data_IF_527415800301
#
_entry.id   IF_527415800301
#
_cell.length_a   1.000
_cell.length_b   1.000
_cell.length_c   1.000
_cell.angle_alpha   90.00
_cell.angle_beta   90.00
_cell.angle_gamma   90.00
#
_symmetry.space_group_name_H-M   'P 1'
#
loop_
_entity.id
_entity.type
_entity.pdbx_description
1 polymer ?
#
# COMPACT_ATOMS: atom_id res chain seq x y z
N UNK A 1 10.32 68.02 -27.83
CA UNK A 1 9.43 68.29 -26.94
C UNK A 1 9.09 66.65 -26.25
N UNK A 2 8.82 67.07 -24.69
CA UNK A 2 8.74 66.00 -23.82
C UNK A 2 7.34 65.34 -23.63
N UNK A 3 7.33 63.94 -23.42
CA UNK A 3 6.18 63.45 -22.63
C UNK A 3 6.67 62.01 -22.10
N UNK A 4 6.65 61.90 -20.72
CA UNK A 4 5.79 62.04 -19.87
C UNK A 4 6.02 60.51 -19.49
N UNK A 5 7.10 60.14 -18.41
CA UNK A 5 7.13 58.93 -17.90
C UNK A 5 6.10 58.81 -16.73
N UNK A 6 5.17 58.02 -16.92
CA UNK A 6 4.23 57.24 -16.11
C UNK A 6 4.80 55.91 -15.41
N UNK A 7 5.28 55.83 -14.51
CA UNK A 7 5.34 54.67 -13.36
C UNK A 7 3.98 53.78 -13.01
N UNK A 8 4.26 53.00 -13.16
CA UNK A 8 2.88 52.02 -12.59
C UNK A 8 3.65 51.10 -11.87
N UNK A 9 3.37 51.43 -10.31
CA UNK A 9 3.80 50.84 -8.71
C UNK A 9 2.85 49.06 -8.88
N UNK A 10 3.36 48.59 -9.65
CA UNK A 10 2.35 47.29 -9.01
C UNK A 10 3.25 46.63 -8.00
N UNK A 11 2.22 46.59 -6.34
CA UNK A 11 2.38 46.23 -5.53
C UNK A 11 2.25 45.00 -5.48
N UNK A 12 3.41 43.86 -5.81
CA UNK A 12 3.54 42.23 -5.44
C UNK A 12 3.58 42.09 -3.87
N UNK A 13 2.06 41.44 -3.74
CA UNK A 13 1.97 40.64 -2.57
C UNK A 13 2.98 38.98 -2.52
N UNK A 14 3.80 39.42 -2.17
CA UNK A 14 4.71 37.92 -2.13
C UNK A 14 3.91 37.61 -0.84
N UNK A 15 3.16 36.31 -1.38
CA UNK A 15 2.68 35.05 -0.12
C UNK A 15 3.58 34.31 0.05
N UNK A 16 3.68 34.13 1.19
CA UNK A 16 5.15 33.40 1.59
C UNK A 16 4.19 32.07 2.09
N UNK A 17 4.83 31.27 0.34
CA UNK A 17 4.21 30.10 0.46
C UNK A 17 5.27 28.82 1.86
N UNK A 18 4.83 28.98 3.12
CA UNK A 18 5.56 28.06 3.82
C UNK A 18 5.52 26.80 3.46
N UNK A 19 6.86 26.02 2.73
CA UNK A 19 6.97 24.99 2.62
C UNK A 19 6.37 23.95 3.70
N UNK A 20 5.54 22.94 3.66
CA UNK A 20 4.91 21.88 4.65
C UNK A 20 5.83 20.99 4.37
N UNK A 21 7.40 21.03 5.15
CA UNK A 21 8.10 19.67 5.45
C UNK A 21 7.27 18.80 5.77
N UNK A 22 7.32 18.01 5.00
CA UNK A 22 6.75 16.67 5.21
C UNK A 22 7.81 16.24 6.27
N UNK A 23 7.59 15.78 7.52
CA UNK A 23 8.55 14.88 8.72
C UNK A 23 9.01 14.00 8.30
N UNK A 24 10.40 13.83 8.07
CA UNK A 24 11.01 12.27 7.51
C UNK A 24 10.56 11.41 7.53
N UNK A 25 9.62 10.53 6.57
CA UNK A 25 9.57 9.06 7.61
C UNK A 25 10.35 8.18 7.53
N UNK A 26 11.03 8.56 9.14
CA UNK A 26 12.14 8.02 9.16
C UNK A 26 12.21 6.48 8.84
N UNK A 27 12.93 5.76 8.22
CA UNK A 27 13.11 4.45 7.92
C UNK A 27 14.59 3.90 8.73
N UNK A 28 14.78 5.07 9.51
CA UNK A 28 15.38 4.36 10.87
C UNK A 28 14.76 2.48 11.28
N UNK A 29 15.59 1.46 10.95
CA UNK A 29 15.45 0.29 11.17
C UNK A 29 16.75 0.49 12.71
N UNK A 30 15.89 1.02 13.61
CA UNK A 30 16.85 0.73 14.97
C UNK A 30 16.63 0.04 15.32
N UNK A 31 18.30 -0.61 15.95
CA UNK A 31 18.34 -1.99 16.62
C UNK A 31 16.97 -2.27 17.09
N UNK A 32 16.66 -3.50 17.09
CA UNK A 32 15.49 -3.90 17.99
C UNK A 32 15.23 -3.62 19.08
N UNK A 33 14.70 -2.86 19.96
CA UNK A 33 14.35 -1.89 20.67
C UNK A 33 13.37 -3.15 21.72
N UNK A 34 14.01 -3.63 22.71
CA UNK A 34 13.78 -4.83 23.26
C UNK A 34 12.24 -4.39 24.05
N UNK A 35 11.70 -5.48 23.81
CA UNK A 35 9.92 -5.24 24.21
C UNK A 35 9.34 -5.42 25.30
N UNK A 36 8.90 -4.83 26.14
CA UNK A 36 8.38 -5.57 27.14
C UNK A 36 7.44 -6.78 27.76
N UNK A 37 7.92 -7.53 27.72
CA UNK A 37 7.73 -8.65 28.26
C UNK A 37 7.17 -9.76 27.15
N UNK A 38 7.99 -10.30 26.47
CA UNK A 38 8.18 -12.07 26.08
C UNK A 38 6.55 -12.42 25.71
N UNK A 39 5.40 -11.66 25.45
CA UNK A 39 4.49 -12.10 24.71
C UNK A 39 3.98 -11.54 23.20
N UNK A 40 4.05 -12.68 22.58
CA UNK A 40 3.41 -12.28 20.91
C UNK A 40 2.59 -11.69 20.92
N UNK A 41 1.85 -11.18 20.22
CA UNK A 41 0.69 -10.38 20.13
C UNK A 41 -0.33 -11.63 19.36
N UNK A 42 -1.47 -11.98 19.36
CA UNK A 42 -2.40 -12.52 18.98
C UNK A 42 -3.21 -12.14 18.25
N UNK A 43 -2.98 -12.33 16.26
CA UNK A 43 -3.53 -12.01 15.24
C UNK A 43 -5.06 -12.83 14.45
N UNK A 44 -5.77 -12.23 14.69
CA UNK A 44 -6.81 -13.38 14.17
C UNK A 44 -7.23 -13.09 12.50
N UNK A 45 -7.40 -13.66 11.71
CA UNK A 45 -7.14 -13.72 10.46
C UNK A 45 -8.75 -13.71 9.36
N UNK A 46 -8.97 -12.92 9.23
CA UNK A 46 -10.21 -12.68 8.47
C UNK A 46 -10.50 -12.96 7.10
N UNK A 47 -10.46 -14.12 6.67
CA UNK A 47 -10.54 -14.67 5.11
C UNK A 47 -9.82 -15.44 4.79
N UNK A 48 -10.14 -16.77 4.86
CA UNK A 48 -9.33 -17.84 4.30
C UNK A 48 -9.54 -18.21 3.11
N UNK A 49 -8.77 -17.09 2.61
CA UNK A 49 -8.65 -17.16 0.76
C UNK A 49 -7.16 -17.74 0.76
N UNK A 50 -7.06 -17.65 -0.81
CA UNK A 50 -5.83 -17.83 -1.60
C UNK A 50 -4.31 -17.08 -0.21
N UNK A 51 -4.58 -15.97 -0.50
CA UNK A 51 -3.60 -15.04 0.32
C UNK A 51 -3.50 -14.90 1.80
N UNK A 52 -4.61 -15.19 2.74
CA UNK A 52 -4.95 -15.53 4.23
C UNK A 52 -4.25 -16.52 4.84
N UNK A 53 -4.56 -17.92 3.94
CA UNK A 53 -4.21 -19.40 4.46
C UNK A 53 -2.95 -19.66 3.72
N UNK A 54 -2.59 -19.03 2.01
CA UNK A 54 -1.55 -19.75 1.71
C UNK A 54 -0.73 -18.67 1.77
N UNK A 55 -0.35 -17.63 2.19
CA UNK A 55 1.02 -16.69 2.58
C UNK A 55 0.76 -15.77 3.84
N UNK A 56 -0.37 -15.50 4.11
CA UNK A 56 -0.11 -14.72 5.88
C UNK A 56 -0.06 -15.70 7.04
N UNK A 57 -0.54 -16.78 6.86
CA UNK A 57 -0.34 -17.84 8.31
C UNK A 57 0.44 -18.53 8.59
N UNK A 58 1.29 -19.24 7.33
CA UNK A 58 2.71 -19.54 7.41
C UNK A 58 3.52 -18.88 7.46
N UNK A 59 3.65 -17.80 7.93
CA UNK A 59 4.73 -16.73 8.05
C UNK A 59 4.63 -16.28 9.47
N UNK A 60 3.41 -16.77 10.67
CA UNK A 60 3.84 -16.54 11.91
C UNK A 60 4.44 -17.82 12.21
N UNK A 61 5.48 -18.41 11.97
CA UNK A 61 6.64 -19.05 12.57
C UNK A 61 7.77 -18.14 12.10
N UNK A 62 7.77 -17.48 10.87
CA UNK A 62 9.20 -16.70 11.03
C UNK A 62 8.62 -14.71 11.98
N UNK A 63 7.88 -15.06 12.32
CA UNK A 63 7.52 -13.74 13.34
C UNK A 63 8.08 -13.58 14.57
N UNK A 64 8.75 -12.80 15.87
CA UNK A 64 9.28 -12.94 16.62
C UNK A 64 8.20 -12.31 17.63
N UNK A 65 7.20 -11.20 17.37
CA UNK A 65 6.20 -10.09 18.39
C UNK A 65 4.87 -10.76 17.53
N UNK A 66 4.88 -11.52 16.57
CA UNK A 66 3.18 -11.98 16.06
C UNK A 66 3.01 -13.21 16.05
N UNK A 67 1.44 -13.87 16.89
CA UNK A 67 1.05 -15.40 16.76
C UNK A 67 0.17 -15.54 15.81
N UNK A 68 -0.40 -16.62 15.54
CA UNK A 68 -1.54 -16.64 15.23
C UNK A 68 -2.44 -17.35 16.32
N UNK A 69 -3.23 -16.28 16.63
CA UNK A 69 -4.56 -16.57 17.48
C UNK A 69 -5.96 -17.07 17.05
N UNK A 70 -6.45 -17.08 16.22
CA UNK A 70 -8.02 -16.84 16.12
C UNK A 70 -7.87 -17.16 14.38
N UNK A 71 -8.64 -17.50 13.80
CA UNK A 71 -9.37 -17.38 12.11
C UNK A 71 -10.96 -17.33 12.22
N UNK A 72 -10.95 -16.50 11.15
CA UNK A 72 -11.96 -16.28 10.87
C UNK A 72 -13.08 -16.59 9.23
N UNK A 73 -14.06 -17.04 8.97
CA UNK A 73 -14.34 -18.00 7.62
C UNK A 73 -15.65 -17.70 7.44
N UNK A 74 -16.61 -17.76 6.34
CA UNK A 74 -17.50 -18.56 5.84
C UNK A 74 -17.51 -20.18 6.22
N UNK A 75 -16.83 -20.85 5.98
CA UNK A 75 -16.95 -22.26 5.97
C UNK A 75 -16.18 -22.84 7.01
N UNK A 76 -17.00 -22.99 8.27
CA UNK A 76 -16.71 -23.79 9.31
C UNK A 76 -15.71 -25.18 9.68
N UNK A 77 -15.96 -26.04 8.19
CA UNK A 77 -14.88 -27.19 7.90
C UNK A 77 -13.36 -26.72 7.97
N UNK A 78 -13.40 -25.91 7.00
CA UNK A 78 -12.26 -25.24 6.56
C UNK A 78 -11.44 -24.71 7.85
N UNK A 79 -12.65 -23.48 8.69
CA UNK A 79 -12.14 -22.56 9.67
C UNK A 79 -11.46 -23.77 10.81
N UNK A 80 -11.98 -25.18 11.56
CA UNK A 80 -11.76 -25.94 11.82
C UNK A 80 -10.29 -26.68 11.59
N UNK A 81 -10.64 -26.85 10.57
CA UNK A 81 -8.95 -27.73 9.64
C UNK A 81 -7.90 -26.93 9.99
N UNK A 82 -7.53 -25.38 10.07
CA UNK A 82 -6.55 -24.87 9.65
C UNK A 82 -6.56 -24.43 11.01
N UNK A 83 -7.47 -24.14 12.53
CA UNK A 83 -7.14 -24.14 13.77
C UNK A 83 -6.49 -25.42 14.03
N UNK A 84 -6.82 -26.76 13.91
CA UNK A 84 -5.99 -27.81 14.02
C UNK A 84 -4.71 -28.05 13.65
N UNK A 85 -4.59 -27.73 12.52
CA UNK A 85 -3.43 -27.61 11.72
C UNK A 85 -1.96 -26.45 12.88
N UNK A 86 -3.13 -25.57 13.01
CA UNK A 86 -2.22 -24.67 13.96
C UNK A 86 -2.13 -24.74 15.37
N UNK A 87 -2.78 -25.10 15.86
CA UNK A 87 -2.85 -26.12 18.04
C UNK A 87 -3.67 -25.08 18.05
N UNK A 88 -4.65 -24.28 17.35
CA UNK A 88 -6.06 -23.10 17.93
C UNK A 88 -6.68 -24.24 18.74
N UNK A 89 -7.91 -23.92 19.29
CA UNK A 89 -9.08 -24.36 19.91
C UNK A 89 -10.10 -24.09 18.91
N UNK A 90 -11.44 -24.95 18.58
CA UNK A 90 -12.19 -24.76 18.12
C UNK A 90 -13.00 -23.39 18.73
N UNK A 91 -12.72 -22.80 19.97
CA UNK A 91 -13.68 -21.40 20.06
C UNK A 91 -13.24 -20.27 19.77
N UNK A 92 -11.52 -20.82 18.89
CA UNK A 92 -10.67 -19.56 17.75
C UNK A 92 -11.21 -19.12 16.87
N UNK A 93 -12.50 -20.17 16.47
CA UNK A 93 -13.05 -20.46 14.86
C UNK A 93 -13.75 -19.06 14.87
N UNK A 94 -14.26 -18.15 13.80
CA UNK A 94 -15.47 -17.74 14.24
C UNK A 94 -15.72 -17.52 12.68
N UNK A 95 -17.28 -17.51 12.52
CA UNK A 95 -18.11 -16.80 11.01
C UNK A 95 -17.80 -15.93 11.16
N UNK A 96 -18.66 -14.90 9.97
CA UNK A 96 -18.70 -13.53 9.81
C UNK A 96 -20.08 -13.11 10.30
N UNK A 97 -20.87 -14.12 10.87
CA UNK A 97 -22.03 -13.51 12.17
C UNK A 97 -21.37 -13.80 13.02
N UNK A 98 -20.78 -14.39 13.72
CA UNK A 98 -20.17 -14.57 14.83
C UNK A 98 -19.10 -13.50 14.93
N UNK A 99 -18.54 -12.81 14.26
CA UNK A 99 -17.21 -12.07 14.45
C UNK A 99 -17.20 -10.99 15.90
N UNK A 100 -18.07 -10.40 15.55
CA UNK A 100 -18.43 -9.32 16.87
C UNK A 100 -17.68 -9.62 18.08
N UNK A 101 -17.82 -11.36 18.42
CA UNK A 101 -17.89 -12.04 20.05
C UNK A 101 -16.00 -11.89 19.98
N UNK A 102 -15.32 -11.59 18.91
CA UNK A 102 -13.50 -12.13 18.90
C UNK A 102 -13.25 -11.28 20.12
N UNK A 103 -14.67 -9.87 20.05
CA UNK A 103 -14.25 -8.49 21.59
C UNK A 103 -13.65 -9.37 22.77
N UNK A 104 -14.28 -10.62 23.01
CA UNK A 104 -14.81 -11.59 24.21
C UNK A 104 -13.12 -12.18 24.73
N UNK A 105 -12.06 -12.35 23.65
CA UNK A 105 -11.28 -13.18 23.28
C UNK A 105 -9.71 -12.35 23.67
N UNK A 106 -9.64 -13.28 24.96
CA UNK A 106 -8.52 -12.00 25.21
C UNK A 106 -6.95 -12.59 24.74
N UNK A 107 -7.16 -13.51 23.68
CA UNK A 107 -5.73 -13.94 22.74
C UNK A 107 -5.53 -13.12 21.73
N UNK A 108 -6.82 -12.32 21.48
CA UNK A 108 -6.79 -11.82 20.01
C UNK A 108 -6.48 -10.33 20.04
N UNK A 109 -5.14 -9.72 20.12
CA UNK A 109 -4.61 -8.60 20.08
C UNK A 109 -5.33 -7.66 18.94
N UNK A 110 -5.23 -8.57 17.70
CA UNK A 110 -4.82 -7.50 16.12
C UNK A 110 -5.67 -8.23 15.45
N UNK A 111 -6.63 -7.65 14.44
CA UNK A 111 -6.96 -7.99 13.85
C UNK A 111 -6.62 -7.94 12.07
N UNK A 112 -6.76 -8.88 10.99
CA UNK A 112 -6.17 -8.72 10.17
C UNK A 112 -7.04 -9.26 8.86
N UNK A 113 -7.54 -8.21 8.04
CA UNK A 113 -8.87 -8.08 7.37
C UNK A 113 -7.95 -8.60 6.21
N UNK A 114 -8.27 -9.73 5.10
CA UNK A 114 -8.11 -10.64 4.11
C UNK A 114 -8.95 -10.96 3.16
N UNK A 115 -9.64 -9.73 3.08
CA UNK A 115 -10.87 -9.77 2.64
C UNK A 115 -11.31 -9.16 0.74
N UNK A 116 -12.24 -9.38 0.28
CA UNK A 116 -12.16 -8.58 -0.83
C UNK A 116 -12.53 -7.20 -0.62
N UNK A 117 -12.15 -6.28 -1.52
CA UNK A 117 -11.93 -4.37 -1.19
C UNK A 117 -13.17 -3.86 -0.81
N UNK A 118 -14.25 -4.15 -0.78
CA UNK A 118 -15.78 -3.76 -0.28
C UNK A 118 -16.15 -4.21 0.93
N UNK A 119 -15.58 -5.06 1.62
CA UNK A 119 -15.64 -5.35 3.23
C UNK A 119 -14.31 -5.06 4.17
N UNK A 120 -13.41 -4.75 3.56
CA UNK A 120 -12.68 -4.04 3.62
C UNK A 120 -13.09 -2.98 5.27
N UNK A 121 -13.97 -2.06 5.04
CA UNK A 121 -14.51 -0.77 5.51
C UNK A 121 -14.97 -1.38 6.82
N UNK A 122 -16.07 -2.59 6.62
CA UNK A 122 -16.73 -3.32 7.43
C UNK A 122 -16.16 -4.01 8.77
N UNK A 123 -15.32 -4.40 7.95
CA UNK A 123 -14.87 -5.66 8.87
C UNK A 123 -13.60 -4.77 10.07
N UNK A 124 -12.97 -3.92 9.48
CA UNK A 124 -11.88 -3.01 10.28
C UNK A 124 -12.85 -1.86 10.91
N UNK A 125 -13.79 -1.77 10.75
CA UNK A 125 -15.39 -0.71 11.88
C UNK A 125 -15.63 -1.32 12.64
N UNK A 126 -15.73 -3.04 12.59
CA UNK A 126 -16.36 -4.13 13.72
C UNK A 126 -15.33 -4.21 14.38
N UNK A 127 -13.95 -4.47 13.92
CA UNK A 127 -12.52 -5.39 14.63
C UNK A 127 -11.89 -4.10 15.85
N UNK A 128 -11.97 -2.29 15.03
CA UNK A 128 -12.17 -1.79 16.14
C UNK A 128 -13.26 -1.26 17.23
N UNK A 129 -14.33 -1.56 16.66
CA UNK A 129 -15.33 -1.28 18.00
C UNK A 129 -15.39 -3.01 18.66
N UNK A 130 -14.95 -4.13 18.53
CA UNK A 130 -14.50 -4.80 19.15
C UNK A 130 -13.44 -4.91 20.27
N UNK A 131 -12.71 -3.19 19.79
CA UNK A 131 -11.29 -3.19 21.21
C UNK A 131 -10.48 -3.53 20.38
N UNK A 132 -9.94 -4.35 19.24
CA UNK A 132 -8.89 -4.76 18.33
C UNK A 132 -8.11 -3.84 17.91
N UNK A 133 -6.79 -3.90 17.32
CA UNK A 133 -6.29 -3.29 16.36
C UNK A 133 -6.17 -3.58 15.35
N UNK A 134 -5.65 -2.96 14.09
CA UNK A 134 -6.39 -3.68 12.55
C UNK A 134 -4.95 -3.46 11.98
N UNK A 135 -4.72 -4.75 11.24
CA UNK A 135 -4.49 -4.67 9.67
C UNK A 135 -5.03 -5.20 8.98
N UNK A 136 -5.38 -3.46 7.73
CA UNK A 136 -6.21 -4.41 6.17
C UNK A 136 -5.52 -4.55 5.24
N UNK A 137 -5.62 -5.37 4.81
CA UNK A 137 -5.28 -5.43 2.82
C UNK A 137 -5.20 -3.84 2.18
N UNK A 138 -4.60 -4.06 1.25
CA UNK A 138 -4.48 -3.10 0.06
C UNK A 138 -5.58 -3.65 -0.93
N UNK A 139 -5.51 -2.31 -1.48
CA UNK A 139 -6.07 -1.28 -1.36
C UNK A 139 -6.91 -1.16 0.12
N UNK A 140 -6.39 -0.29 0.81
CA UNK A 140 -7.45 0.14 1.90
C UNK A 140 -8.66 0.05 1.93
N UNK A 141 -9.65 0.41 0.77
CA UNK A 141 -10.95 0.23 0.62
C UNK A 141 -11.67 0.46 -0.84
N UNK A 142 -12.67 0.62 -1.12
CA UNK A 142 -12.86 1.04 -2.59
C UNK A 142 -13.93 2.61 -2.60
N UNK A 143 -13.28 3.23 -1.78
CA UNK A 143 -13.30 4.77 -1.69
C UNK A 143 -12.60 5.49 -0.45
N UNK A 144 -12.79 6.69 -0.76
CA UNK A 144 -12.45 7.99 0.33
C UNK A 144 -13.05 7.57 1.29
N UNK A 145 -14.61 7.63 1.42
CA UNK A 145 -15.22 7.79 2.33
C UNK A 145 -15.33 6.65 3.28
N UNK A 146 -14.80 5.50 2.62
CA UNK A 146 -14.79 4.28 3.48
C UNK A 146 -13.35 4.36 4.10
N UNK A 147 -12.19 4.98 3.76
CA UNK A 147 -10.70 4.81 4.40
C UNK A 147 -11.42 6.19 5.50
N UNK A 148 -11.66 7.14 5.26
CA UNK A 148 -12.34 7.91 6.30
C UNK A 148 -13.07 7.34 7.47
N UNK A 149 -13.39 6.64 7.14
CA UNK A 149 -14.93 6.01 7.80
C UNK A 149 -13.51 4.72 9.18
N UNK A 150 -13.18 4.35 8.55
CA UNK A 150 -12.14 3.44 9.19
C UNK A 150 -11.26 4.36 9.82
N UNK A 151 -10.46 4.52 9.26
CA UNK A 151 -9.89 5.85 10.51
C UNK A 151 -10.16 6.77 11.59
N UNK A 152 -11.26 6.76 11.22
CA UNK A 152 -12.33 7.43 12.27
C UNK A 152 -13.23 6.33 13.53
N UNK A 153 -13.21 4.97 13.00
CA UNK A 153 -13.50 4.06 13.97
C UNK A 153 -12.27 3.63 14.55
N UNK A 154 -11.07 4.00 13.92
CA UNK A 154 -9.95 3.28 14.90
C UNK A 154 -9.48 4.23 15.73
N UNK A 155 -9.55 5.68 15.56
CA UNK A 155 -9.10 6.97 16.38
C UNK A 155 -9.96 6.93 17.67
N UNK A 156 -11.27 6.60 17.33
CA UNK A 156 -12.48 6.76 17.98
C UNK A 156 -12.26 5.56 19.19
N UNK A 157 -12.14 4.32 19.07
CA UNK A 157 -11.65 3.32 19.66
C UNK A 157 -10.01 3.41 20.10
N UNK A 158 -8.98 4.18 19.96
CA UNK A 158 -7.96 4.59 20.40
C UNK A 158 -7.21 3.34 20.00
N UNK A 159 -7.59 2.46 18.67
CA UNK A 159 -6.67 1.24 18.37
C UNK A 159 -6.29 2.16 16.78
N UNK A 160 -5.00 0.85 16.56
CA UNK A 160 -3.63 1.68 15.51
C UNK A 160 -4.32 0.72 14.33
N UNK A 161 -4.62 1.38 13.37
CA UNK A 161 -5.00 0.97 11.97
C UNK A 161 -3.76 1.08 11.40
N UNK A 162 -3.39 -0.20 10.56
CA UNK A 162 -2.11 -0.28 9.72
C UNK A 162 -2.39 -0.79 8.25
N UNK A 163 -2.46 -0.59 7.29
CA UNK A 163 -2.72 -1.15 5.54
C UNK A 163 -1.20 -1.75 5.48
N UNK A 164 -1.96 -2.93 4.62
CA UNK A 164 -1.10 -4.21 4.73
C UNK A 164 0.17 -3.99 3.26
N UNK A 165 0.50 -2.57 3.12
CA UNK A 165 1.74 -2.56 1.98
C UNK A 165 2.86 -3.26 2.27
N UNK A 166 3.02 -4.12 1.73
CA UNK A 166 4.06 -5.50 1.84
C UNK A 166 5.65 -5.00 1.76
N UNK A 167 5.50 -4.18 0.19
CA UNK A 167 6.75 -3.47 -0.09
C UNK A 167 7.69 -2.68 0.75
N UNK A 168 6.84 -1.97 2.32
CA UNK A 168 7.41 -1.50 3.35
C UNK A 168 8.26 -2.08 3.93
N UNK A 169 8.53 -3.51 3.54
CA UNK A 169 9.18 -4.60 4.65
C UNK A 169 9.71 -5.26 3.53
N UNK A 170 10.11 -5.23 2.23
CA UNK A 170 10.59 -6.30 1.26
C UNK A 170 11.89 -5.29 1.33
N UNK A 171 12.98 -6.07 1.68
CA UNK A 171 14.91 -5.57 1.29
C UNK A 171 14.63 -4.96 0.32
N UNK A 172 14.51 -5.06 -1.28
CA UNK A 172 15.20 -4.56 -2.07
C UNK A 172 14.23 -2.80 -2.39
N UNK A 173 13.20 -2.90 -2.09
CA UNK A 173 12.61 -2.22 -1.80
C UNK A 173 12.82 -0.78 -0.86
N UNK A 174 12.98 -1.26 -0.03
CA UNK A 174 13.58 -0.58 1.12
C UNK A 174 14.79 0.07 0.78
N UNK A 175 15.66 -0.41 0.42
CA UNK A 175 16.92 0.11 -0.42
C UNK A 175 16.65 0.92 -1.32
N UNK A 176 16.26 0.61 -2.15
CA UNK A 176 15.92 1.62 -3.27
C UNK A 176 15.37 2.61 -3.10
N UNK A 177 14.54 2.74 -1.72
CA UNK A 177 13.78 3.99 -1.38
C UNK A 177 15.13 4.86 -0.25
N UNK A 178 16.23 3.95 0.60
CA UNK A 178 17.19 4.41 0.82
C UNK A 178 17.63 5.01 0.10
N UNK A 179 18.50 5.12 -1.23
CA UNK A 179 19.45 5.05 -1.97
C UNK A 179 18.88 6.23 -2.67
N UNK A 180 17.16 6.09 -3.25
CA UNK A 180 16.50 7.41 -3.62
C UNK A 180 16.62 8.33 -2.55
N UNK A 181 16.69 8.49 -1.52
CA UNK A 181 16.56 9.71 -0.41
C UNK A 181 17.88 10.03 -0.18
N UNK A 182 18.83 9.13 -0.47
CA UNK A 182 20.65 9.36 -0.42
C UNK A 182 20.84 9.90 -1.52
N UNK A 183 20.56 10.41 -2.51
CA UNK A 183 20.72 10.63 -3.70
C UNK A 183 21.48 10.45 -4.82
N UNK A 184 21.64 9.01 -4.40
CA UNK A 184 22.39 7.78 -5.59
C UNK A 184 22.75 7.93 -6.75
N UNK A 185 20.83 8.56 -7.16
CA UNK A 185 20.68 8.97 -8.63
C UNK A 185 20.86 10.57 -9.06
N UNK A 186 21.16 11.21 -7.96
CA UNK A 186 21.00 12.46 -8.36
C UNK A 186 19.87 13.65 -7.91
N UNK A 187 19.54 14.34 -8.58
CA UNK A 187 18.41 14.54 -8.60
C UNK A 187 17.59 13.91 -9.47
N UNK A 188 15.91 13.55 -8.69
CA UNK A 188 15.14 12.86 -9.39
C UNK A 188 14.45 13.21 -10.49
N UNK A 189 14.51 12.67 -11.57
CA UNK A 189 14.10 13.20 -12.67
C UNK A 189 12.47 12.67 -13.54
N UNK A 190 12.76 11.40 -13.57
CA UNK A 190 11.68 10.19 -14.08
C UNK A 190 11.32 9.23 -12.90
N UNK A 191 10.44 8.46 -12.67
CA UNK A 191 10.05 7.50 -12.13
C UNK A 191 9.07 6.46 -12.93
N UNK A 192 9.42 5.37 -13.24
CA UNK A 192 8.38 4.42 -14.15
C UNK A 192 8.11 2.96 -13.26
N UNK A 193 6.87 2.79 -13.28
CA UNK A 193 6.53 2.06 -12.57
C UNK A 193 5.38 1.21 -13.45
N UNK A 194 5.47 -0.54 -13.27
CA UNK A 194 4.55 -1.27 -14.41
C UNK A 194 4.37 -2.54 -13.35
N UNK A 195 3.10 -2.66 -13.37
CA UNK A 195 2.96 -3.72 -12.46
C UNK A 195 1.39 -4.75 -13.32
N UNK A 196 1.75 -5.52 -13.64
CA UNK A 196 0.61 -6.42 -14.03
C UNK A 196 0.84 -8.21 -13.76
N UNK A 197 -0.62 -8.69 -14.06
CA UNK A 197 -0.55 -10.19 -14.70
C UNK A 197 -1.84 -10.63 -14.96
N UNK A 198 -1.40 -11.83 -15.86
CA UNK A 198 -2.71 -12.32 -16.66
C UNK A 198 -3.73 -12.66 -16.03
N UNK A 199 -4.43 -12.27 -15.62
CA UNK A 199 -6.10 -12.51 -14.97
C UNK A 199 -6.72 -13.50 -16.34
N UNK A 200 -6.87 -14.73 -16.09
CA UNK A 200 -7.39 -15.50 -16.58
C UNK A 200 -9.23 -16.46 -16.37
N UNK A 201 -9.33 -15.83 -15.39
CA UNK A 201 -10.66 -16.64 -14.64
C UNK A 201 -11.46 -15.50 -14.67
N UNK A 202 -12.29 -15.32 -14.96
CA UNK A 202 -13.65 -14.24 -15.38
C UNK A 202 -14.40 -14.36 -14.23
N UNK A 203 -14.48 -15.55 -13.51
CA UNK A 203 -15.43 -15.59 -11.82
C UNK A 203 -14.84 -15.06 -10.81
N UNK A 204 -13.42 -14.64 -10.96
CA UNK A 204 -12.82 -13.74 -9.76
C UNK A 204 -13.37 -12.19 -9.45
N UNK A 205 -13.25 -12.11 -8.09
CA UNK A 205 -13.69 -11.48 -7.22
C UNK A 205 -13.47 -9.94 -7.94
N UNK A 206 -12.17 -10.46 -7.95
CA UNK A 206 -11.33 -8.57 -9.11
C UNK A 206 -12.02 -8.29 -9.90
N UNK A 207 -12.44 -8.63 -10.68
CA UNK A 207 -13.50 -8.40 -11.91
C UNK A 207 -14.81 -8.35 -11.49
N UNK A 208 -15.32 -8.08 -10.47
CA UNK A 208 -16.81 -7.49 -10.05
C UNK A 208 -16.42 -6.19 -9.68
N UNK A 209 -16.44 -4.99 -10.24
CA UNK A 209 -16.85 -3.70 -9.53
C UNK A 209 -17.22 -3.70 -8.35
N UNK A 210 -18.45 -4.50 -7.94
CA UNK A 210 -19.37 -4.23 -6.75
C UNK A 210 -18.60 -4.56 -5.04
N UNK A 211 -17.50 -5.90 -5.75
CA UNK A 211 -16.71 -6.04 -4.72
C UNK A 211 -15.13 -5.75 -4.70
N UNK A 212 -14.47 -5.10 -6.05
CA UNK A 212 -13.15 -5.11 -6.14
C UNK A 212 -13.20 -3.39 -6.26
N UNK A 213 -14.01 -2.66 -6.52
CA UNK A 213 -14.15 -1.11 -6.76
C UNK A 213 -13.60 -0.72 -8.06
N UNK A 214 -12.39 -1.40 -8.74
CA UNK A 214 -12.25 -1.39 -10.00
C UNK A 214 -11.21 -2.09 -10.36
N UNK A 215 -10.61 -2.40 -11.61
CA UNK A 215 -10.34 -3.63 -12.30
C UNK A 215 -8.48 -3.65 -11.93
N UNK A 216 -7.51 -3.52 -12.76
CA UNK A 216 -6.23 -3.34 -12.36
C UNK A 216 -5.19 -2.38 -11.36
N UNK A 217 -6.19 -1.32 -11.83
CA UNK A 217 -5.91 -0.27 -10.73
C UNK A 217 -5.54 -0.52 -9.66
N UNK A 218 -6.81 -0.98 -8.55
CA UNK A 218 -7.33 -1.07 -7.62
C UNK A 218 -6.46 -2.18 -7.23
N UNK A 219 -6.27 -3.04 -7.81
CA UNK A 219 -5.13 -4.73 -7.65
C UNK A 219 -3.44 -3.88 -7.73
N UNK A 220 -3.11 -4.01 -8.65
CA UNK A 220 -1.66 -3.84 -8.84
C UNK A 220 -1.25 -2.30 -9.27
N UNK A 221 -1.78 -1.40 -9.80
CA UNK A 221 -1.97 -0.16 -9.59
C UNK A 221 -1.45 0.65 -8.31
N UNK A 222 -2.05 0.22 -7.50
CA UNK A 222 -1.39 0.20 -6.41
C UNK A 222 0.10 0.04 -5.88
N UNK A 223 0.74 -0.75 -6.67
CA UNK A 223 2.18 -0.78 -6.30
C UNK A 223 3.00 -0.30 -7.05
N UNK A 224 2.41 0.57 -8.56
CA UNK A 224 3.27 1.43 -9.12
C UNK A 224 2.87 2.86 -8.50
N UNK A 225 1.67 2.79 -8.30
CA UNK A 225 1.18 4.44 -7.33
C UNK A 225 2.39 4.61 -6.25
N UNK A 226 2.20 3.67 -5.75
CA UNK A 226 2.84 3.89 -4.13
C UNK A 226 4.52 4.05 -4.67
N UNK A 227 5.02 2.87 -5.40
CA UNK A 227 6.67 3.20 -6.10
C UNK A 227 6.56 4.54 -6.79
N UNK A 228 5.67 5.33 -7.14
CA UNK A 228 5.87 6.55 -7.54
C UNK A 228 6.59 7.78 -6.32
N UNK A 229 5.42 7.89 -4.97
CA UNK A 229 5.50 8.34 -4.12
C UNK A 229 6.76 7.97 -3.25
N UNK A 230 7.11 6.99 -2.84
CA UNK A 230 8.11 6.64 -2.47
C UNK A 230 9.00 6.70 -2.75
N UNK A 231 9.74 6.47 -3.98
CA UNK A 231 10.98 6.55 -4.55
C UNK A 231 11.16 7.96 -5.01
N UNK A 232 10.02 9.28 -4.96
CA UNK A 232 10.01 10.72 -5.21
C UNK A 232 10.94 11.42 -3.56
N UNK A 233 9.71 10.60 -2.87
CA UNK A 233 9.73 11.23 -1.28
C UNK A 233 8.51 12.30 -1.58
N UNK A 234 8.26 12.36 -2.42
CA UNK A 234 6.76 13.85 -2.67
C UNK A 234 5.22 13.09 -2.65
N UNK A 235 4.34 13.53 -2.44
CA UNK A 235 3.06 13.36 -2.68
C UNK A 235 2.47 14.25 -4.08
N UNK A 236 2.37 13.77 -5.33
CA UNK A 236 1.99 14.64 -6.48
C UNK A 236 0.57 15.18 -6.16
N UNK A 237 1.41 16.68 -7.48
CA UNK A 237 0.40 17.82 -7.26
C UNK A 237 -0.66 17.57 -8.85
N UNK A 238 -0.93 16.91 -9.54
CA UNK A 238 -1.50 16.11 -10.65
C UNK A 238 -0.83 14.94 -11.12
N UNK A 239 -2.37 14.72 -11.60
CA UNK A 239 -2.44 13.44 -12.26
C UNK A 239 -3.30 13.45 -14.43
N UNK A 240 -2.91 12.74 -15.10
CA UNK A 240 -2.98 12.62 -15.91
C UNK A 240 -3.13 11.43 -16.04
N UNK A 241 -4.64 10.75 -17.15
CA UNK A 241 -4.40 8.97 -16.95
C UNK A 241 -5.37 8.71 -17.97
N UNK A 242 -5.27 7.26 -18.72
CA UNK A 242 -5.86 6.81 -19.56
C UNK A 242 -5.92 5.21 -19.66
N UNK A 243 -7.56 4.81 -20.00
CA UNK A 243 -7.93 3.63 -19.74
C UNK A 243 -8.09 3.05 -21.03
N UNK A 244 -7.53 1.29 -21.46
CA UNK A 244 -7.40 0.90 -22.46
C UNK A 244 -8.04 -0.45 -21.93
N UNK A 245 -9.64 -0.89 -22.68
CA UNK A 245 -10.48 -2.06 -21.80
C UNK A 245 -11.06 -2.34 -22.88
N UNK A 246 -11.13 -3.61 -23.78
CA UNK A 246 -11.42 -4.03 -24.65
C UNK A 246 -13.21 -4.69 -23.58
N UNK A 247 -14.11 -3.89 -24.07
CA UNK A 247 -15.19 -4.21 -23.34
C UNK A 247 -15.77 -5.65 -23.83
N UNK A 248 -15.62 -6.33 -25.35
CA UNK A 248 -16.16 -7.27 -25.48
C UNK A 248 -15.45 -8.78 -24.58
N UNK A 249 -14.55 -8.36 -24.34
CA UNK A 249 -13.86 -9.59 -23.62
C UNK A 249 -14.67 -9.52 -22.22
N UNK A 250 -15.28 -10.87 -21.43
CA UNK A 250 -15.97 -10.85 -20.66
C UNK A 250 -14.72 -10.89 -19.11
N UNK A 251 -13.84 -10.96 -19.30
CA UNK A 251 -13.32 -10.58 -18.05
C UNK A 251 -13.58 -8.85 -17.37
N UNK A 252 -13.08 -8.12 -18.41
CA UNK A 252 -13.46 -6.41 -18.37
C UNK A 252 -14.83 -6.22 -19.06
N UNK A 253 -15.96 -6.60 -18.47
CA UNK A 253 -17.51 -6.07 -18.61
C UNK A 253 -17.00 -4.94 -17.56
N UNK A 254 -16.90 -4.81 -16.24
CA UNK A 254 -17.23 -4.55 -14.94
C UNK A 254 -15.95 -3.39 -15.24
N UNK A 255 -15.25 -3.65 -14.93
CA UNK A 255 -13.93 -2.91 -14.40
C UNK A 255 -12.66 -3.13 -15.60
N UNK A 256 -11.84 -2.05 -15.74
CA UNK A 256 -10.84 -1.68 -16.32
C UNK A 256 -9.88 -3.20 -16.77
N UNK A 257 -9.21 -3.40 -17.39
CA UNK A 257 -8.34 -4.06 -17.74
C UNK A 257 -6.69 -3.16 -17.69
N UNK A 258 -6.61 -2.26 -18.64
CA UNK A 258 -5.32 -1.26 -18.62
C UNK A 258 -5.49 0.05 -18.22
N UNK A 259 -4.78 0.78 -17.13
CA UNK A 259 -4.65 1.74 -17.03
C UNK A 259 -3.68 2.50 -16.86
N UNK A 260 -3.35 3.41 -17.50
CA UNK A 260 -1.94 4.17 -17.12
C UNK A 260 -1.64 5.12 -16.74
N UNK A 261 -1.35 6.14 -16.50
CA UNK A 261 -1.22 7.68 -15.67
C UNK A 261 0.55 8.46 -15.78
N UNK A 262 0.49 9.31 -16.03
CA UNK A 262 1.53 10.21 -15.12
C UNK A 262 1.08 10.90 -14.29
N UNK A 263 2.12 11.32 -13.00
CA UNK A 263 2.22 12.13 -11.83
C UNK A 263 3.11 13.28 -12.50
N UNK A 264 2.71 14.25 -11.45
CA UNK A 264 3.35 15.95 -11.45
C UNK A 264 3.57 15.92 -9.87
N UNK A 265 5.05 16.21 -9.64
CA UNK A 265 5.66 15.99 -8.39
C UNK A 265 6.30 17.64 -8.36
N UNK A 266 6.14 18.28 -6.82
CA UNK A 266 6.28 19.47 -6.57
C UNK A 266 7.78 20.13 -6.97
N UNK A 267 8.92 18.58 -7.12
CA UNK A 267 10.17 18.94 -7.39
C UNK A 267 10.34 19.31 -9.11
N UNK A 268 9.53 18.89 -9.82
CA UNK A 268 9.37 18.88 -11.38
C UNK A 268 10.03 17.79 -12.01
N UNK A 269 10.10 16.36 -10.64
CA UNK A 269 10.04 14.78 -11.03
C UNK A 269 8.47 14.45 -11.83
N UNK A 270 8.71 13.79 -12.76
CA UNK A 270 7.45 13.16 -13.62
C UNK A 270 7.63 11.52 -12.83
N UNK A 271 6.19 10.77 -12.68
CA UNK A 271 6.46 9.81 -12.53
C UNK A 271 5.42 8.86 -14.16
N UNK A 272 5.43 7.99 -14.34
CA UNK A 272 5.32 7.12 -15.60
C UNK A 272 4.70 6.00 -14.94
N UNK A 273 3.45 6.18 -14.55
CA UNK A 273 2.90 4.27 -14.17
C UNK A 273 1.92 3.57 -14.64
N UNK A 274 1.30 2.04 -14.55
CA UNK A 274 0.48 1.71 -15.75
C UNK A 274 0.18 0.49 -14.62
N UNK A 275 -0.63 0.23 -14.66
CA UNK A 275 -1.38 -1.46 -14.20
C UNK A 275 -2.42 -2.38 -15.34
N UNK A 276 -2.43 -3.46 -15.33
CA UNK A 276 -2.97 -4.15 -16.60
C UNK A 276 -3.67 -5.26 -15.96
N UNK A 277 -4.47 -6.10 -16.35
CA UNK A 277 -4.60 -8.10 -16.23
C UNK A 277 -4.38 -8.21 -17.55
N UNK A 278 -3.85 -7.72 -18.83
CA UNK A 278 -3.59 -8.78 -19.91
C UNK A 278 -2.49 -9.32 -20.23
N UNK A 279 -0.99 -8.04 -19.28
CA UNK A 279 0.12 -8.74 -19.64
C UNK A 279 1.04 -9.10 -17.97
N UNK A 280 1.64 -9.88 -17.78
CA UNK A 280 2.80 -9.71 -17.03
C UNK A 280 3.87 -8.73 -16.83
N UNK A 281 4.10 -7.90 -15.90
CA UNK A 281 4.43 -6.55 -15.44
C UNK A 281 5.15 -6.48 -14.36
N UNK A 282 6.19 -6.19 -13.67
CA UNK A 282 6.77 -6.17 -12.40
C UNK A 282 8.10 -5.31 -12.77
N UNK A 283 8.09 -4.18 -12.66
CA UNK A 283 9.32 -3.29 -12.76
C UNK A 283 9.03 -1.96 -12.13
N UNK A 284 9.64 -1.71 -11.40
CA UNK A 284 10.05 -0.23 -11.08
C UNK A 284 11.78 0.64 -11.69
N UNK A 285 11.45 1.69 -12.17
CA UNK A 285 13.06 2.25 -12.71
C UNK A 285 12.93 3.84 -12.19
N UNK A 286 13.74 4.38 -11.45
CA UNK A 286 13.99 5.39 -11.23
C UNK A 286 15.39 6.00 -11.83
N UNK A 287 14.49 7.37 -12.53
CA UNK A 287 16.11 7.86 -13.42
C UNK A 287 16.43 8.87 -12.79
N UNK A 288 17.43 9.65 -12.24
CA UNK A 288 17.92 10.92 -11.48
C UNK A 288 18.85 11.52 -13.02
N UNK A 289 19.96 12.45 -12.45
CA UNK A 289 20.25 13.71 -13.29
C UNK A 289 21.71 12.88 -13.71
N UNK A 290 22.14 11.61 -12.62
CA UNK A 290 23.40 11.43 -12.40
C UNK A 290 23.55 10.04 -12.40
N UNK A 291 22.31 9.12 -12.16
CA UNK A 291 22.23 8.01 -12.11
C UNK A 291 20.65 7.23 -12.76
N UNK A 292 20.87 5.81 -12.56
CA UNK A 292 19.56 5.02 -11.89
C UNK A 292 19.37 4.57 -10.73
N UNK A 293 18.32 3.97 -9.98
CA UNK A 293 17.90 3.05 -9.19
C UNK A 293 16.85 1.54 -9.95
N UNK A 294 16.86 0.52 -10.31
CA UNK A 294 15.79 -0.32 -11.54
C UNK A 294 15.52 -1.54 -10.52
N UNK A 295 14.41 -2.18 -10.30
CA UNK A 295 14.27 -3.06 -9.89
C UNK A 295 13.18 -4.00 -10.55
N UNK A 296 13.87 -5.05 -11.32
CA UNK A 296 12.92 -6.33 -12.20
C UNK A 296 13.38 -7.58 -11.97
N UNK A 297 12.29 -8.37 -10.75
CA UNK A 297 11.13 -8.25 -10.57
C UNK A 297 11.28 -7.31 -9.71
N UNK A 298 10.20 -6.51 -9.22
CA UNK A 298 10.33 -5.31 -8.28
C UNK A 298 9.14 -6.01 -7.10
N UNK A 299 8.72 -6.18 -7.11
CA UNK A 299 7.14 -6.91 -6.05
C UNK A 299 6.98 -8.21 -5.94
N UNK A 300 7.76 -8.87 -6.38
CA UNK A 300 7.31 -10.37 -6.28
C UNK A 300 7.70 -10.98 -4.75
N UNK A 301 6.74 -11.81 -4.06
CA UNK A 301 7.02 -12.37 -2.82
C UNK A 301 8.11 -13.00 -2.38
N UNK A 302 9.45 -13.10 -3.69
CA UNK A 302 10.77 -13.47 -3.34
C UNK A 302 11.28 -13.20 -5.26
N UNK A 303 12.35 -13.68 -4.92
CA UNK A 303 13.53 -13.45 -6.00
C UNK A 303 13.23 -11.77 -6.44
N UNK A 304 13.06 -10.62 -6.41
CA UNK A 304 13.31 -9.63 -6.39
C UNK A 304 15.10 -9.33 -7.06
N UNK A 305 15.05 -8.60 -7.70
CA UNK A 305 16.11 -7.78 -7.80
C UNK A 305 16.34 -6.29 -7.92
N UNK A 306 17.97 -5.68 -8.11
CA UNK A 306 17.51 -4.67 -7.83
C UNK A 306 18.81 -4.04 -9.10
N UNK A 307 19.08 -3.14 -9.45
CA UNK A 307 20.36 -2.54 -10.35
C UNK A 307 20.61 -1.05 -10.08
N UNK A 308 21.51 -0.53 -9.80
CA UNK A 308 22.29 0.57 -9.99
C UNK A 308 23.08 0.96 -10.34
N UNK A 309 22.92 1.94 -11.37
CA UNK A 309 24.08 2.72 -12.13
C UNK A 309 24.24 3.81 -12.44
N UNK A 310 25.10 4.47 -12.86
CA UNK A 310 25.68 6.11 -13.04
C UNK A 310 25.50 5.73 -14.43
N UNK A 311 25.04 6.98 -15.19
CA UNK A 311 25.36 7.62 -17.17
C UNK A 311 26.23 7.32 -17.23
N UNK A 312 26.09 6.62 -18.86
CA UNK A 312 27.42 6.01 -19.29
C UNK A 312 27.68 4.85 -19.07
N UNK A 313 27.93 4.31 -17.84
CA UNK A 313 28.08 3.04 -17.35
C UNK A 313 27.10 1.78 -17.35
N UNK A 314 27.69 0.33 -17.09
CA UNK A 314 26.70 -0.42 -17.00
C UNK A 314 26.03 -0.51 -15.88
N UNK A 315 24.97 -1.08 -15.42
CA UNK A 315 23.91 -1.14 -14.44
C UNK A 315 25.12 -2.62 -13.50
N UNK A 316 25.01 -2.20 -12.50
CA UNK A 316 25.76 -3.39 -11.11
C UNK A 316 24.18 -4.39 -10.41
N UNK A 317 24.34 -5.31 -10.60
CA UNK A 317 23.26 -6.33 -9.74
C UNK A 317 23.56 -5.47 -8.41
N UNK A 318 22.49 -5.45 -7.23
CA UNK A 318 23.01 -4.69 -6.63
C UNK A 318 22.66 -6.30 -5.53
N UNK A 319 23.42 -6.56 -4.57
CA UNK A 319 23.32 -7.66 -3.58
C UNK A 319 22.49 -7.71 -2.57
N UNK A 320 21.13 -8.84 -1.96
CA UNK A 320 20.47 -8.64 -1.47
C UNK A 320 20.76 -7.92 -0.30
N UNK A 321 19.96 -6.78 0.45
CA UNK A 321 20.39 -6.02 1.78
C UNK A 321 20.10 -6.91 2.54
N UNK A 322 19.31 -7.78 2.74
CA UNK A 322 18.78 -8.86 3.68
C UNK A 322 18.55 -10.06 3.39
N UNK A 323 17.99 -11.05 5.00
CA UNK A 323 17.02 -12.47 4.39
C UNK A 323 16.43 -12.02 3.76
N UNK A 324 16.17 -12.47 2.65
CA UNK A 324 15.39 -13.10 1.48
C UNK A 324 13.25 -13.71 2.44
N UNK A 325 12.35 -12.96 1.86
CA UNK A 325 10.92 -13.82 2.11
C UNK A 325 10.78 -13.15 3.50
N UNK A 326 11.23 -12.15 3.74
CA UNK A 326 10.53 -11.72 5.43
C UNK A 326 9.47 -10.13 5.34
N UNK A 327 9.16 -9.85 4.58
CA UNK A 327 7.87 -8.99 4.19
C UNK A 327 6.77 -9.07 4.69
N UNK A 328 6.27 -10.28 4.57
CA UNK A 328 5.07 -10.49 5.34
C UNK A 328 5.29 -10.34 6.81
N UNK A 329 6.45 -11.04 7.48
CA UNK A 329 6.81 -11.34 8.88
C UNK A 329 7.19 -9.80 9.29
N UNK A 330 7.71 -9.70 8.66
CA UNK A 330 7.95 -8.25 8.94
C UNK A 330 7.17 -7.11 9.35
N UNK A 331 6.44 -7.08 8.19
CA UNK A 331 4.52 -6.07 8.16
C UNK A 331 3.82 -6.71 9.38
N UNK A 332 3.62 -7.91 9.96
CA UNK A 332 2.79 -8.38 10.92
C UNK A 332 3.43 -8.13 12.07
N UNK A 333 5.15 -8.20 12.23
CA UNK A 333 5.75 -7.70 13.15
C UNK A 333 5.74 -6.20 13.80
N UNK A 334 6.02 -5.61 12.62
CA UNK A 334 5.92 -4.22 12.23
C UNK A 334 4.96 -3.29 13.44
N UNK A 335 3.58 -3.88 13.12
CA UNK A 335 2.38 -3.73 13.86
C UNK A 335 2.38 -3.82 15.45
N UNK A 336 2.95 -5.44 15.56
CA UNK A 336 2.99 -5.53 16.68
C UNK A 336 3.99 -4.88 17.69
N UNK A 337 5.04 -4.33 17.38
CA UNK A 337 6.09 -3.53 18.06
C UNK A 337 5.20 -2.00 17.88
N UNK A 338 4.30 -1.64 16.72
CA UNK A 338 3.72 -0.28 17.29
C UNK A 338 3.26 -0.34 18.00
N UNK A 339 2.40 -0.70 18.63
CA UNK A 339 1.30 -1.86 19.49
C UNK A 339 2.23 -1.38 20.73
N UNK A 340 3.40 -2.06 21.03
CA UNK A 340 3.82 -2.94 22.53
C UNK A 340 4.61 -1.10 22.39
N UNK A 341 5.06 -0.38 21.83
CA UNK A 341 5.59 0.80 21.96
C UNK A 341 4.96 2.14 22.01
N UNK A 342 3.93 1.91 21.63
CA UNK A 342 2.67 3.47 21.29
C UNK A 342 3.53 3.95 20.47
N UNK A 343 3.78 3.33 19.06
CA UNK A 343 4.32 4.24 18.01
C UNK A 343 2.97 4.05 16.58
N UNK A 344 2.98 5.01 15.83
CA UNK A 344 2.20 4.91 14.63
C UNK A 344 2.99 3.76 13.54
N UNK A 345 2.12 3.24 12.98
CA UNK A 345 2.79 2.46 11.73
C UNK A 345 3.51 2.61 10.44
N UNK A 346 4.15 2.91 9.75
CA UNK A 346 4.66 3.24 9.13
C UNK A 346 4.06 3.77 7.28
N UNK A 347 2.76 2.68 7.82
CA UNK A 347 1.68 2.60 6.37
C UNK A 347 0.53 2.70 7.24
N UNK A 348 0.50 3.44 8.07
CA UNK A 348 -1.19 4.46 8.79
C UNK A 348 -2.05 4.14 7.76
N UNK A 349 -3.48 4.21 8.11
CA UNK A 349 -4.94 4.44 7.29
C UNK A 349 -4.84 5.67 6.85
N UNK A 350 -3.92 6.26 7.35
CA UNK A 350 -3.88 8.18 6.45
C UNK A 350 -2.94 8.08 5.43
N UNK A 351 -1.98 6.69 4.92
CA UNK A 351 -0.93 6.64 4.09
C UNK A 351 -1.92 5.90 2.80
N UNK A 352 -3.20 5.01 3.45
CA UNK A 352 -4.00 4.11 2.29
C UNK A 352 -5.03 5.59 2.01
N UNK A 353 -5.50 6.06 2.83
CA UNK A 353 -6.41 7.49 2.32
C UNK A 353 -5.74 8.37 1.22
N UNK A 354 -4.32 8.35 1.28
CA UNK A 354 -3.62 9.10 0.32
C UNK A 354 -3.79 8.49 -0.67
N UNK A 355 -3.60 7.09 -0.54
CA UNK A 355 -3.36 6.47 -2.15
C UNK A 355 -5.20 6.16 -2.84
N UNK A 356 -5.70 6.28 -1.89
CA UNK A 356 -7.25 6.19 -2.54
C UNK A 356 -7.38 7.95 -3.06
N UNK A 357 -7.48 8.58 -2.76
CA UNK A 357 -7.63 9.57 -3.14
C UNK A 357 -6.83 10.03 -4.69
N UNK A 358 -5.87 10.02 -4.59
CA UNK A 358 -4.97 9.34 -6.08
C UNK A 358 -5.54 8.82 -6.95
N UNK A 359 -6.16 7.42 -6.88
CA UNK A 359 -6.95 6.64 -7.15
C UNK A 359 -7.95 7.05 -7.88
N UNK A 360 -8.90 7.37 -7.01
CA UNK A 360 -9.80 8.21 -7.50
C UNK A 360 -10.08 9.62 -8.72
N UNK A 361 -8.74 10.46 -8.56
CA UNK A 361 -8.46 11.48 -9.30
C UNK A 361 -7.47 10.42 -10.35
N UNK A 362 -7.44 9.73 -10.64
CA UNK A 362 -6.51 8.77 -11.85
C UNK A 362 -7.92 8.60 -12.87
N UNK A 363 -8.87 7.89 -11.77
CA UNK A 363 -10.00 7.34 -12.55
C UNK A 363 -11.27 8.34 -13.35
N UNK A 364 -10.90 8.69 -12.16
CA UNK A 364 -11.18 10.79 -12.71
C UNK A 364 -11.09 11.88 -14.02
N UNK A 365 -9.76 11.17 -13.85
CA UNK A 365 -9.12 12.13 -15.49
C UNK A 365 -8.61 11.22 -16.76
N UNK A 366 -8.59 9.56 -16.08
CA UNK A 366 -9.33 9.25 -17.09
C UNK A 366 -10.77 9.19 -17.85
N UNK A 367 -11.92 9.32 -17.29
CA UNK A 367 -13.36 9.50 -17.30
C UNK A 367 -13.30 11.13 -18.70
N UNK A 368 -12.63 11.90 -17.29
CA UNK A 368 -12.67 13.38 -17.96
C UNK A 368 -11.83 13.73 -19.11
N UNK A 369 -10.91 12.89 -19.41
CA UNK A 369 -9.96 12.92 -20.39
C UNK A 369 -9.09 14.14 -20.28
N UNK A 370 -8.41 14.50 -18.93
CA UNK A 370 -7.97 16.30 -18.64
C UNK A 370 -7.13 15.76 -17.52
N UNK A 371 -5.93 16.59 -17.17
CA UNK A 371 -5.77 16.76 -16.00
C UNK A 371 -6.42 16.95 -14.96
N UNK A 372 -6.00 16.01 -13.72
CA UNK A 372 -6.68 16.69 -12.38
C UNK A 372 -5.57 16.66 -11.25
N UNK A 373 -5.68 17.98 -11.06
CA UNK A 373 -4.65 18.58 -9.79
C UNK A 373 -5.41 18.37 -8.56
N UNK A 374 -3.96 17.87 -7.60
CA UNK A 374 -4.48 17.30 -6.65
C UNK A 374 -3.89 18.71 -5.35
N UNK A 375 -4.74 19.26 -4.60
CA UNK A 375 -4.66 19.67 -3.23
C UNK A 375 -3.38 19.63 -2.51
N UNK A 376 -2.39 18.38 -2.52
CA UNK A 376 -1.88 18.38 -1.72
C UNK A 376 -1.62 17.90 -0.53
N UNK A 377 -3.11 17.39 -0.18
CA UNK A 377 -3.98 17.09 0.64
C UNK A 377 -4.24 15.62 0.82
N UNK A 378 -3.18 15.27 -0.38
CA UNK A 378 -3.71 13.60 -1.03
C UNK A 378 -2.40 12.95 0.08
#
# INVERSE_FOLDING_TARGET
MDLGRRDFLLSAAIGSIVPVALAPHALAQGAPVPLPGGRKLGYAIVGLGTYGLGVIIPQFVNCTHSRLAAVVTGDAAKGRKVAAEHGLSDSAVYSYATFDSIRDNPDVDIVYVCLPNSMHAEYTIRAAKAGKHVMCEKPMAISVAECESMIAACKGAKRKLMIGYRCHFEAFNLEAMRLARAGAAGKIRYVRSEHGFVQRDPSKWRLKRALAGGGSLMDMGVYSLQAARYMTGEEPIAVTARESTDRNDPRFHEVEDMIEWTLEFPSGAIAGCQSMYSANQNHILLMGDTGRIELEPATRYDGNHMWTGRHGRERELTPPPGPRGTQFAGQLDHLAECILTDREPIVSGEEGLRDLRIVEAIYRSAREGRTIRLDGRA
#
